data_IF_632092629130
#
_entry.id   IF_632092629130
#
_cell.length_a   1.000
_cell.length_b   1.000
_cell.length_c   1.000
_cell.angle_alpha   90.00
_cell.angle_beta   90.00
_cell.angle_gamma   90.00
#
_symmetry.space_group_name_H-M   'P 1'
#
loop_
_entity.id
_entity.type
_entity.pdbx_description
1 polymer ?
#
# COMPACT_ATOMS: atom_id res chain seq x y z
N UNK A 1 19.07 0.95 24.97
CA UNK A 1 18.91 -0.34 24.60
C UNK A 1 20.44 -0.50 23.98
N UNK A 2 21.49 -0.46 25.02
CA UNK A 2 23.13 -0.38 24.55
C UNK A 2 23.14 -1.83 23.43
N UNK A 3 22.67 -2.82 23.49
CA UNK A 3 23.28 -4.19 23.72
C UNK A 3 22.50 -4.75 22.32
N UNK A 4 21.55 -4.10 22.05
CA UNK A 4 20.52 -4.64 20.63
C UNK A 4 20.93 -5.05 19.42
N UNK A 5 21.42 -6.48 18.97
CA UNK A 5 22.27 -5.56 17.24
C UNK A 5 21.42 -6.42 16.72
N UNK A 6 19.96 -7.04 16.59
CA UNK A 6 18.91 -6.49 15.57
C UNK A 6 17.69 -6.36 15.65
N UNK A 7 17.22 -5.38 14.55
CA UNK A 7 15.73 -4.80 15.37
C UNK A 7 14.71 -4.57 13.89
N UNK A 8 13.35 -5.02 14.29
CA UNK A 8 12.31 -5.06 13.58
C UNK A 8 11.71 -3.72 13.75
N UNK A 9 11.62 -3.08 12.53
CA UNK A 9 10.40 -1.91 12.98
C UNK A 9 9.43 -1.91 12.07
N UNK A 10 8.26 -1.93 12.73
CA UNK A 10 6.82 -2.26 11.27
C UNK A 10 6.01 -0.90 12.09
N UNK A 11 6.05 0.15 11.63
CA UNK A 11 4.62 0.95 11.83
C UNK A 11 4.01 1.50 10.52
N UNK A 12 2.59 2.08 10.41
CA UNK A 12 2.17 2.70 9.70
C UNK A 12 1.42 4.05 10.88
N UNK A 13 2.18 5.29 10.24
CA UNK A 13 1.57 6.48 11.83
C UNK A 13 1.32 7.82 10.55
N UNK A 14 0.25 8.64 11.48
CA UNK A 14 -0.46 9.86 11.15
C UNK A 14 0.88 10.81 11.63
N UNK A 15 1.53 11.19 10.83
CA UNK A 15 3.06 12.44 11.16
C UNK A 15 2.60 13.79 10.41
N UNK A 16 3.38 14.65 11.11
CA UNK A 16 3.74 16.20 10.36
C UNK A 16 4.74 16.33 9.30
N UNK A 17 5.22 15.18 9.43
CA UNK A 17 6.51 15.04 8.58
C UNK A 17 7.07 13.82 8.19
N UNK A 18 7.71 13.33 7.04
CA UNK A 18 7.78 12.18 6.62
C UNK A 18 9.02 11.43 7.54
N UNK A 19 8.97 10.46 7.78
CA UNK A 19 10.20 9.88 8.30
C UNK A 19 10.94 9.14 7.93
N UNK A 20 12.35 9.86 7.49
CA UNK A 20 13.11 9.40 6.44
C UNK A 20 14.77 9.27 7.22
N UNK A 21 15.37 8.85 6.54
CA UNK A 21 16.52 8.48 7.29
C UNK A 21 17.52 9.23 7.81
N UNK A 22 16.96 10.39 8.32
CA UNK A 22 17.75 11.23 8.94
C UNK A 22 17.41 11.27 10.50
N UNK A 23 15.73 11.30 10.29
CA UNK A 23 15.12 11.08 11.34
C UNK A 23 15.38 10.25 11.74
N UNK A 24 15.30 8.60 11.38
CA UNK A 24 15.26 7.48 11.70
C UNK A 24 17.17 7.30 12.47
N UNK A 25 18.14 7.52 11.86
CA UNK A 25 19.51 8.01 12.44
C UNK A 25 19.65 8.36 13.78
N UNK A 26 18.48 9.84 14.04
CA UNK A 26 19.05 10.87 15.20
C UNK A 26 17.90 10.20 16.28
N UNK A 27 16.66 9.55 15.75
CA UNK A 27 15.78 9.40 16.73
C UNK A 27 15.84 7.84 17.74
N UNK A 28 16.85 6.66 16.52
CA UNK A 28 16.67 5.39 16.59
C UNK A 28 18.05 4.94 16.77
N UNK A 29 19.01 5.38 15.45
CA UNK A 29 20.11 4.32 15.08
C UNK A 29 21.83 5.74 16.05
N UNK A 30 21.21 6.01 16.32
CA UNK A 30 22.27 6.84 17.07
C UNK A 30 22.18 6.53 18.77
N UNK A 31 21.06 6.18 19.66
CA UNK A 31 20.88 4.91 20.48
C UNK A 31 21.39 3.38 20.43
N UNK A 32 21.52 2.83 19.18
CA UNK A 32 21.90 1.62 19.50
C UNK A 32 22.93 1.34 18.85
N UNK A 33 23.78 1.45 19.47
CA UNK A 33 25.23 1.65 18.48
C UNK A 33 25.96 -0.02 18.19
N UNK A 34 25.03 -1.11 18.57
CA UNK A 34 25.53 -2.30 18.37
C UNK A 34 24.80 -2.57 17.47
N UNK A 35 23.94 -2.46 16.93
CA UNK A 35 22.76 -2.38 16.19
C UNK A 35 23.51 -2.78 14.52
N UNK A 36 23.63 -4.38 14.11
CA UNK A 36 24.32 -5.06 12.95
C UNK A 36 23.65 -4.77 12.28
N UNK A 37 22.01 -5.75 12.27
CA UNK A 37 21.14 -5.72 11.26
C UNK A 37 19.55 -4.78 11.65
N UNK A 38 18.56 -4.21 10.78
CA UNK A 38 17.59 -3.18 11.20
C UNK A 38 16.74 -4.16 9.84
N UNK A 39 15.46 -3.81 10.11
CA UNK A 39 14.73 -4.64 9.03
C UNK A 39 13.50 -3.72 9.70
N UNK A 40 13.11 -3.34 8.45
CA UNK A 40 12.14 -2.42 8.68
C UNK A 40 11.37 -1.81 7.68
N UNK A 41 9.72 -1.56 7.55
CA UNK A 41 8.59 -1.23 6.56
C UNK A 41 7.86 0.00 7.65
N UNK A 42 8.28 1.64 7.23
CA UNK A 42 7.87 2.65 7.85
C UNK A 42 6.82 2.93 6.60
N UNK A 43 5.31 3.37 6.81
CA UNK A 43 4.80 4.11 6.31
C UNK A 43 4.50 5.30 7.09
N UNK A 44 5.17 6.53 6.69
CA UNK A 44 4.41 8.00 7.39
C UNK A 44 3.34 8.17 6.19
N UNK A 45 2.22 8.43 6.86
CA UNK A 45 1.40 9.44 6.72
C UNK A 45 1.22 10.51 6.75
N UNK A 46 1.30 12.00 5.86
CA UNK A 46 1.98 12.94 6.29
C UNK A 46 0.41 13.98 6.09
N UNK A 47 0.20 14.87 6.54
CA UNK A 47 -0.78 15.94 6.69
C UNK A 47 -0.80 17.16 5.37
N UNK A 48 -0.74 17.21 4.60
CA UNK A 48 -0.91 18.13 3.20
C UNK A 48 -1.34 19.97 3.70
N UNK A 49 -1.97 20.01 4.75
CA UNK A 49 -2.50 21.31 5.15
C UNK A 49 -0.99 22.17 5.44
N UNK A 50 -1.55 23.41 4.56
CA UNK A 50 -0.49 24.65 5.00
C UNK A 50 1.04 23.78 4.56
N UNK A 51 1.27 22.68 3.97
CA UNK A 51 2.90 22.14 3.19
C UNK A 51 3.06 23.17 2.01
N UNK A 52 4.41 24.05 2.46
CA UNK A 52 5.08 24.68 1.35
C UNK A 52 6.20 23.72 0.49
N UNK A 53 6.19 22.35 0.89
CA UNK A 53 7.64 21.56 0.34
C UNK A 53 6.68 20.34 0.60
N UNK A 54 6.98 19.22 -0.70
CA UNK A 54 6.55 18.07 -0.40
C UNK A 54 7.49 17.55 -0.81
N UNK A 55 8.71 16.25 0.09
CA UNK A 55 9.89 16.25 -0.40
C UNK A 55 9.43 15.07 -1.45
N UNK A 56 10.84 14.74 -2.77
CA UNK A 56 10.38 14.22 -3.64
C UNK A 56 11.13 12.85 -3.47
N UNK A 57 10.83 11.64 -4.07
CA UNK A 57 11.33 10.08 -3.88
C UNK A 57 13.05 10.52 -3.67
N UNK A 58 13.26 11.27 -4.91
CA UNK A 58 14.88 11.57 -5.16
C UNK A 58 15.66 11.86 -3.65
N UNK A 59 15.17 13.28 -3.05
CA UNK A 59 15.63 13.27 -1.49
C UNK A 59 15.17 12.74 -0.47
N UNK A 60 14.00 12.01 -0.53
CA UNK A 60 13.91 10.70 0.29
C UNK A 60 15.00 9.55 0.23
N UNK A 61 15.69 9.01 -0.68
CA UNK A 61 16.21 8.20 -1.36
C UNK A 61 17.66 8.64 -0.71
N UNK A 62 17.98 9.96 -1.21
CA UNK A 62 19.15 10.59 -0.55
C UNK A 62 19.47 10.60 0.81
N UNK A 63 18.72 10.58 1.62
CA UNK A 63 18.42 10.58 2.87
C UNK A 63 18.80 9.17 3.60
N UNK A 64 18.63 8.16 3.10
CA UNK A 64 18.69 6.39 2.76
C UNK A 64 19.79 6.04 2.94
N UNK A 65 20.90 6.28 2.45
CA UNK A 65 21.93 6.16 1.61
C UNK A 65 22.89 5.86 2.42
N UNK A 66 23.10 6.39 4.05
CA UNK A 66 23.94 6.02 4.93
C UNK A 66 23.40 4.95 6.00
N UNK A 67 22.40 4.04 6.09
CA UNK A 67 21.64 3.30 6.92
C UNK A 67 21.78 1.66 6.51
N UNK A 68 23.22 1.46 6.30
CA UNK A 68 23.18 0.21 6.22
C UNK A 68 23.34 -0.79 4.60
N UNK A 69 23.89 -1.67 4.59
CA UNK A 69 23.91 -2.79 3.82
C UNK A 69 22.92 -3.28 2.77
N UNK A 70 21.70 -2.95 3.39
CA UNK A 70 20.34 -3.66 2.85
C UNK A 70 20.15 -2.61 2.07
N UNK A 71 19.51 -3.42 0.54
CA UNK A 71 18.77 -2.57 -0.30
C UNK A 71 17.38 -1.67 0.47
N UNK A 72 17.53 -0.33 0.11
CA UNK A 72 16.65 0.00 0.34
C UNK A 72 15.70 1.09 -0.31
N UNK A 73 14.35 0.24 -0.19
CA UNK A 73 13.41 0.69 -1.28
C UNK A 73 12.58 1.66 -0.43
N UNK A 74 11.71 3.21 -1.54
CA UNK A 74 10.95 4.21 -0.72
C UNK A 74 10.17 4.36 -1.97
N UNK A 75 9.05 4.66 -1.57
CA UNK A 75 8.18 5.40 -2.48
C UNK A 75 7.41 6.79 -1.77
N UNK A 76 7.23 7.72 -2.62
CA UNK A 76 6.40 8.79 -2.34
C UNK A 76 4.99 9.05 -3.02
N UNK A 77 4.21 9.46 -2.40
CA UNK A 77 2.66 9.08 -3.33
C UNK A 77 2.09 10.17 -2.17
N UNK A 78 1.43 11.10 -2.85
CA UNK A 78 0.41 12.45 -2.32
C UNK A 78 -1.03 12.10 -3.65
N UNK A 79 -1.80 12.55 -2.62
CA UNK A 79 -3.57 12.39 -2.32
C UNK A 79 -4.14 13.76 -2.05
N UNK A 80 -3.98 14.45 -2.97
CA UNK A 80 -4.44 16.10 -3.24
C UNK A 80 -6.30 16.09 -2.44
N UNK A 81 -7.05 15.24 -3.28
CA UNK A 81 -8.23 14.84 -2.61
C UNK A 81 -8.52 14.82 -0.77
N UNK A 82 -7.64 13.85 -0.37
CA UNK A 82 -7.54 13.52 0.86
C UNK A 82 -6.73 14.50 1.92
N UNK A 83 -6.13 15.71 0.88
CA UNK A 83 -5.02 16.35 1.97
C UNK A 83 -3.93 15.56 2.31
N UNK A 84 -3.46 14.56 1.86
CA UNK A 84 -2.38 13.43 2.26
C UNK A 84 -1.56 13.30 1.64
N UNK A 85 0.24 12.92 2.28
CA UNK A 85 0.86 12.14 1.50
C UNK A 85 1.11 10.94 2.17
N UNK A 86 2.25 10.04 1.54
CA UNK A 86 2.54 9.39 1.59
C UNK A 86 3.83 9.18 1.65
N UNK A 87 4.61 8.46 2.57
CA UNK A 87 6.11 8.01 2.16
C UNK A 87 6.30 6.26 2.88
N UNK A 88 6.70 5.63 1.89
CA UNK A 88 6.81 4.14 2.49
C UNK A 88 8.07 3.83 2.30
N UNK A 89 9.04 3.67 3.12
CA UNK A 89 10.36 2.88 2.98
C UNK A 89 10.63 1.58 3.85
N UNK A 90 10.78 0.76 2.76
CA UNK A 90 11.16 -0.48 3.70
C UNK A 90 12.62 -1.01 3.25
N UNK A 91 13.09 -2.17 4.09
CA UNK A 91 14.58 -2.66 3.75
C UNK A 91 14.24 -4.14 2.90
N UNK A 92 15.03 -4.00 1.96
CA UNK A 92 14.59 -5.43 0.74
C UNK A 92 15.74 -6.79 1.46
N UNK A 93 15.64 -7.89 0.95
CA UNK A 93 14.50 -8.25 1.53
C UNK A 93 13.25 -7.97 1.78
N UNK A 94 11.97 -8.11 1.68
CA UNK A 94 10.96 -8.19 2.51
C UNK A 94 10.18 -8.87 3.32
N UNK A 95 10.43 -9.17 4.70
CA UNK A 95 10.23 -10.32 5.43
C UNK A 95 9.25 -10.32 6.33
N UNK A 96 8.03 -8.94 6.22
CA UNK A 96 7.52 -9.22 7.03
C UNK A 96 5.93 -9.66 6.29
N UNK A 97 4.89 -10.01 7.57
CA UNK A 97 3.86 -10.66 6.71
C UNK A 97 2.51 -9.77 5.94
N UNK A 98 2.85 -8.26 6.78
CA UNK A 98 1.72 -7.80 5.91
C UNK A 98 2.77 -6.03 5.33
N UNK A 99 1.97 -5.86 4.57
CA UNK A 99 1.93 -4.35 3.41
C UNK A 99 0.80 -3.72 3.42
N UNK A 100 1.08 -3.20 3.94
CA UNK A 100 -0.43 -1.84 3.92
C UNK A 100 -0.05 -0.45 3.22
N UNK A 101 -1.15 -0.03 2.59
CA UNK A 101 -1.26 1.40 1.51
C UNK A 101 -0.51 1.08 0.37
N UNK A 102 -0.69 0.16 -0.36
CA UNK A 102 0.11 -0.14 -1.67
C UNK A 102 -0.88 0.50 -2.46
N UNK A 103 0.00 1.87 -3.20
CA UNK A 103 -0.60 2.71 -4.37
C UNK A 103 -0.32 2.18 -5.84
N UNK A 104 -0.79 3.00 -6.88
CA UNK A 104 -0.80 2.61 -8.29
C UNK A 104 1.00 3.03 -8.70
N UNK A 105 2.03 3.26 -7.64
CA UNK A 105 3.31 3.59 -7.97
C UNK A 105 3.94 2.22 -7.65
N UNK A 106 3.34 1.14 -6.93
CA UNK A 106 3.66 0.04 -6.46
C UNK A 106 4.70 -0.83 -7.92
N UNK A 107 5.85 -0.71 -7.72
CA UNK A 107 7.07 -1.21 -8.43
C UNK A 107 6.95 -2.43 -8.99
N UNK A 108 6.04 -3.32 -8.29
CA UNK A 108 5.95 -4.99 -8.83
C UNK A 108 7.39 -5.19 -7.70
N UNK A 109 7.92 -6.82 -8.00
CA UNK A 109 8.87 -7.67 -7.08
C UNK A 109 8.26 -8.45 -6.85
N UNK A 110 8.44 -9.92 -6.21
CA UNK A 110 8.26 -10.90 -5.40
C UNK A 110 8.30 -10.47 -3.83
N UNK A 111 7.33 -11.02 -3.04
CA UNK A 111 7.08 -10.79 -1.20
C UNK A 111 6.57 -12.01 -1.41
N UNK A 112 7.35 -13.16 -1.06
CA UNK A 112 6.92 -14.45 -0.62
C UNK A 112 6.13 -14.33 0.70
N UNK A 113 7.13 -13.73 1.28
CA UNK A 113 6.64 -13.76 2.99
C UNK A 113 5.05 -12.59 3.46
N UNK A 114 4.84 -12.11 2.60
CA UNK A 114 3.70 -11.34 2.30
C UNK A 114 2.41 -12.18 2.57
N UNK A 115 1.49 -12.05 3.46
CA UNK A 115 0.19 -12.90 3.77
C UNK A 115 -0.99 -11.68 3.60
N UNK A 116 -0.92 -10.64 4.25
CA UNK A 116 -1.39 -9.53 4.29
C UNK A 116 -1.52 -8.09 3.59
N UNK A 117 -1.98 -7.60 2.53
CA UNK A 117 -2.12 -6.54 2.15
C UNK A 117 -3.30 -5.42 2.35
N UNK A 118 -2.96 -4.20 2.29
CA UNK A 118 -4.50 -3.15 1.80
C UNK A 118 -3.60 -2.43 0.52
N UNK A 119 -4.75 -2.37 0.07
CA UNK A 119 -4.44 -1.27 -1.46
C UNK A 119 -5.23 0.55 -1.54
N UNK A 120 -4.45 1.13 -1.32
CA UNK A 120 -5.30 2.98 -1.47
C UNK A 120 -4.35 3.55 -2.32
N UNK A 121 -5.45 4.44 -3.00
CA UNK A 121 -5.06 5.33 -4.07
C UNK A 121 -6.08 6.41 -4.40
N UNK A 122 -6.01 7.73 -4.76
CA UNK A 122 -6.96 8.13 -5.10
C UNK A 122 -7.49 8.14 -6.91
N UNK A 123 -6.42 7.38 -7.76
CA UNK A 123 -6.21 7.13 -8.78
C UNK A 123 -7.16 5.66 -9.16
N UNK A 124 -7.96 5.30 -9.97
CA UNK A 124 -8.76 3.99 -10.35
C UNK A 124 -7.37 2.33 -10.26
N UNK A 125 -7.53 1.74 -9.57
CA UNK A 125 -6.50 0.86 -9.63
C UNK A 125 -7.33 -0.33 -11.11
N UNK A 126 -6.47 -0.32 -12.49
CA UNK A 126 -7.25 -0.94 -13.41
C UNK A 126 -6.33 -2.58 -13.44
N UNK A 127 -7.36 -3.40 -14.22
CA UNK A 127 -7.47 -5.14 -14.26
C UNK A 127 -5.18 -4.99 -14.30
N UNK A 128 -4.30 -4.76 -14.74
CA UNK A 128 -3.52 -4.82 -15.14
C UNK A 128 -2.67 -4.65 -13.87
N UNK A 129 -3.25 -3.51 -12.85
CA UNK A 129 -2.35 -3.64 -11.54
C UNK A 129 -2.85 -4.45 -10.62
N UNK A 130 -3.79 -5.56 -10.78
CA UNK A 130 -4.06 -6.29 -10.10
C UNK A 130 -4.01 -7.26 -10.50
N UNK A 131 -3.18 -7.39 -11.85
CA UNK A 131 -2.86 -8.94 -12.35
C UNK A 131 -1.03 -8.60 -11.79
N UNK A 132 -0.27 -7.55 -11.53
CA UNK A 132 0.84 -6.98 -11.01
C UNK A 132 0.95 -7.82 -9.27
N UNK A 133 -0.39 -6.98 -8.62
CA UNK A 133 -0.68 -7.71 -7.54
C UNK A 133 -0.59 -8.83 -7.14
N UNK A 134 -1.81 -9.41 -7.86
CA UNK A 134 -1.04 -11.26 -7.75
C UNK A 134 -0.19 -12.15 -8.00
N UNK A 135 0.79 -11.61 -8.87
CA UNK A 135 2.06 -11.91 -9.08
C UNK A 135 2.63 -11.66 -8.11
N UNK A 136 2.75 -10.41 -7.36
CA UNK A 136 3.67 -10.03 -6.52
C UNK A 136 3.98 -10.44 -5.33
N UNK A 137 2.28 -10.96 -5.02
CA UNK A 137 1.67 -11.80 -3.45
C UNK A 137 1.25 -13.24 -3.59
N UNK A 138 2.22 -14.23 -3.53
CA UNK A 138 1.97 -15.43 -4.30
C UNK A 138 1.17 -16.17 -3.58
N UNK A 139 1.13 -15.92 -2.12
CA UNK A 139 1.04 -16.49 -0.46
C UNK A 139 -0.29 -15.42 0.02
N UNK A 140 -0.97 -14.90 -1.41
CA UNK A 140 -1.71 -13.37 -0.37
C UNK A 140 -3.15 -14.29 -0.23
N UNK A 141 -3.16 -13.64 1.89
CA UNK A 141 -4.09 -14.29 2.83
C UNK A 141 -5.75 -13.43 3.35
N UNK A 142 -4.99 -12.04 3.05
CA UNK A 142 -5.83 -11.04 2.90
C UNK A 142 -5.73 -9.81 2.29
N UNK A 143 -6.42 -9.17 1.93
CA UNK A 143 -6.52 -8.47 0.88
C UNK A 143 -7.82 -7.27 1.23
N UNK A 144 -7.45 -6.28 1.41
CA UNK A 144 -7.91 -4.96 2.05
C UNK A 144 -8.15 -3.77 0.67
N UNK A 145 -8.87 -3.58 -0.35
CA UNK A 145 -9.15 -2.59 -1.10
C UNK A 145 -10.06 -1.30 -0.30
N UNK A 146 -9.75 0.03 -1.24
CA UNK A 146 -10.04 1.32 -0.70
C UNK A 146 -9.74 2.33 -1.48
N UNK A 147 -11.16 2.49 -2.69
CA UNK A 147 -10.75 3.04 -3.76
C UNK A 147 -11.98 3.64 -4.45
N UNK A 148 -12.71 4.91 -4.26
CA UNK A 148 -13.88 5.32 -4.48
C UNK A 148 -13.65 5.84 -5.90
N UNK A 149 -12.88 5.62 -6.98
CA UNK A 149 -12.89 5.89 -7.73
C UNK A 149 -13.19 4.96 -8.88
N UNK A 150 -13.96 5.64 -10.04
CA UNK A 150 -14.16 4.50 -11.05
C UNK A 150 -13.19 4.29 -11.86
N UNK A 151 -13.51 3.03 -11.99
CA UNK A 151 -12.03 2.34 -13.32
C UNK A 151 -12.75 3.70 -14.37
N UNK A 152 -11.84 3.26 -15.28
CA UNK A 152 -11.77 3.80 -16.83
C UNK A 152 -12.29 2.64 -17.42
N UNK A 153 -11.22 1.40 -17.48
CA UNK A 153 -11.90 0.83 -18.25
C UNK A 153 -12.69 -0.74 -17.38
N UNK A 154 -13.78 -0.41 -18.49
CA UNK A 154 -14.96 -1.32 -17.89
C UNK A 154 -15.33 -2.30 -18.40
N UNK A 155 -14.27 -3.58 -18.01
CA UNK A 155 -14.70 -4.58 -18.55
C UNK A 155 -15.53 -5.62 -18.64
N UNK A 156 -16.51 -5.40 -17.39
CA UNK A 156 -17.78 -5.91 -17.59
C UNK A 156 -18.82 -5.27 -18.57
N UNK A 157 -19.04 -3.82 -18.91
CA UNK A 157 -19.75 -3.67 -19.93
C UNK A 157 -19.57 -3.57 -21.05
N UNK A 158 -18.20 -3.49 -21.76
CA UNK A 158 -17.90 -3.64 -23.21
C UNK A 158 -17.42 -4.80 -23.58
N UNK A 159 -17.87 -5.81 -24.12
CA UNK A 159 -17.45 -7.13 -24.71
C UNK A 159 -16.84 -6.26 -26.12
N UNK A 160 -15.78 -5.65 -26.30
CA UNK A 160 -14.55 -5.43 -27.17
C UNK A 160 -13.42 -6.31 -27.28
N UNK A 161 -13.11 -6.51 -28.37
CA UNK A 161 -12.29 -7.81 -28.64
C UNK A 161 -10.92 -7.60 -27.83
N UNK A 162 -10.51 -6.98 -27.17
CA UNK A 162 -9.22 -6.24 -26.15
C UNK A 162 -9.85 -6.98 -24.81
N UNK A 163 -10.71 -6.97 -24.22
CA UNK A 163 -10.82 -7.55 -22.90
C UNK A 163 -11.11 -9.33 -23.18
N UNK A 164 -11.60 -9.47 -24.42
CA UNK A 164 -11.32 -11.51 -23.96
C UNK A 164 -9.81 -11.63 -24.22
N UNK A 165 -8.90 -10.48 -24.68
CA UNK A 165 -7.06 -11.44 -24.70
C UNK A 165 -6.45 -11.07 -23.46
N UNK A 166 -7.37 -10.22 -22.33
CA UNK A 166 -7.07 -9.99 -21.15
C UNK A 166 -6.56 -11.71 -19.98
N UNK A 167 -5.13 -11.25 -19.48
CA UNK A 167 -5.14 -11.77 -18.62
C UNK A 167 -5.89 -12.47 -17.12
N UNK A 168 -6.34 -13.53 -16.71
CA UNK A 168 -6.79 -13.83 -15.56
C UNK A 168 -6.34 -13.63 -14.22
N UNK A 169 -6.79 -12.72 -13.35
CA UNK A 169 -6.27 -12.49 -12.08
C UNK A 169 -6.35 -13.65 -11.43
N UNK A 170 -5.35 -14.35 -10.65
CA UNK A 170 -5.66 -15.39 -9.49
C UNK A 170 -5.06 -14.75 -8.00
N UNK A 171 -6.00 -15.32 -7.29
CA UNK A 171 -5.80 -15.01 -5.76
C UNK A 171 -6.20 -16.38 -5.17
N UNK A 172 -5.14 -17.48 -5.18
CA UNK A 172 -5.46 -18.13 -5.43
C UNK A 172 -4.89 -18.86 -3.17
N UNK A 173 -4.66 -17.97 -2.94
CA UNK A 173 -4.57 -18.76 -1.54
C UNK A 173 -5.76 -17.28 -0.39
N UNK A 174 -6.30 -16.78 -1.12
CA UNK A 174 -6.94 -15.77 -0.86
C UNK A 174 -8.48 -15.96 0.68
N UNK A 175 -8.02 -15.59 1.42
CA UNK A 175 -9.83 -16.18 2.23
C UNK A 175 -10.13 -15.30 2.84
N UNK A 176 -9.42 -14.08 2.79
CA UNK A 176 -10.13 -12.67 3.28
C UNK A 176 -10.30 -11.67 2.42
N UNK A 177 -11.33 -11.14 2.20
CA UNK A 177 -11.58 -9.77 1.30
C UNK A 177 -12.39 -8.58 1.51
N UNK A 178 -12.14 -7.49 1.73
CA UNK A 178 -12.59 -6.35 2.88
C UNK A 178 -12.34 -5.41 1.64
N UNK A 179 -13.68 -4.83 1.19
CA UNK A 179 -13.87 -3.81 0.04
C UNK A 179 -14.41 -2.60 1.11
N UNK A 180 -13.86 -2.10 1.33
CA UNK A 180 -13.59 -0.35 2.55
C UNK A 180 -13.89 0.67 1.76
N UNK A 181 -15.05 1.59 1.68
CA UNK A 181 -15.47 2.63 0.89
C UNK A 181 -14.30 2.21 -0.56
N UNK A 182 -15.43 1.31 -1.51
CA UNK A 182 -15.26 0.91 -2.72
C UNK A 182 -16.54 1.78 -3.79
N UNK A 183 -15.78 1.82 -5.22
CA UNK A 183 -16.42 2.33 -6.28
C UNK A 183 -17.16 0.75 -6.66
N UNK A 184 -17.98 0.79 -7.38
CA UNK A 184 -18.91 -0.69 -8.18
C UNK A 184 -18.22 -1.26 -9.07
N UNK A 185 -17.36 -0.29 -9.51
CA UNK A 185 -16.81 -1.10 -10.53
C UNK A 185 -15.89 -1.86 -10.20
N UNK A 186 -15.06 -2.22 -9.05
CA UNK A 186 -14.37 -3.11 -8.50
C UNK A 186 -15.19 -4.36 -7.80
N UNK A 187 -16.16 -4.02 -7.34
CA UNK A 187 -17.39 -5.09 -7.42
C UNK A 187 -17.49 -5.89 -7.97
N UNK A 188 -17.92 -5.20 -9.32
CA UNK A 188 -18.17 -6.21 -10.79
C UNK A 188 -16.43 -7.05 -11.11
N UNK A 189 -15.24 -6.48 -11.37
CA UNK A 189 -14.30 -6.88 -12.08
C UNK A 189 -13.92 -8.53 -10.85
N UNK A 190 -14.37 -8.46 -9.17
CA UNK A 190 -13.69 -9.22 -9.04
C UNK A 190 -14.91 -10.19 -8.60
N UNK A 191 -16.47 -10.08 -8.72
CA UNK A 191 -17.38 -10.98 -8.35
C UNK A 191 -18.32 -10.98 -9.63
N UNK A 192 -18.32 -10.42 -10.70
CA UNK A 192 -19.04 -10.73 -11.82
C UNK A 192 -17.93 -11.31 -12.91
N UNK A 193 -17.00 -10.53 -13.29
CA UNK A 193 -16.17 -10.72 -14.28
C UNK A 193 -15.49 -12.43 -13.65
N UNK A 194 -15.35 -12.87 -15.29
CA UNK A 194 -14.68 -14.01 -15.32
C UNK A 194 -13.36 -13.78 -15.65
N UNK A 195 -12.71 -12.98 -15.48
CA UNK A 195 -11.56 -12.40 -15.73
C UNK A 195 -10.39 -12.41 -14.20
N UNK A 196 -11.19 -12.80 -12.98
CA UNK A 196 -10.57 -13.14 -11.62
C UNK A 196 -11.27 -14.24 -11.43
N UNK A 197 -10.07 -14.31 -10.21
CA UNK A 197 -10.36 -16.45 -9.77
C UNK A 197 -10.26 -15.94 -8.45
N UNK A 198 -11.21 -15.98 -7.65
CA UNK A 198 -11.53 -15.95 -6.36
C UNK A 198 -11.47 -17.43 -6.08
N UNK A 199 -11.06 -17.57 -4.17
CA UNK A 199 -11.26 -19.29 -3.71
C UNK A 199 -12.84 -18.75 -3.30
N UNK A 200 -13.55 -20.42 -3.69
CA UNK A 200 -14.90 -20.73 -2.96
C UNK A 200 -14.97 -20.29 -1.68
N UNK A 201 -14.41 -20.23 -0.69
CA UNK A 201 -14.45 -20.06 0.83
C UNK A 201 -13.88 -18.52 1.63
N UNK A 202 -13.44 -18.00 0.48
CA UNK A 202 -13.44 -16.86 0.35
C UNK A 202 -14.53 -15.81 1.85
N UNK A 203 -14.10 -15.20 2.58
CA UNK A 203 -14.79 -14.31 3.41
C UNK A 203 -14.78 -12.70 2.55
N UNK A 204 -16.06 -12.29 2.24
CA UNK A 204 -15.98 -11.16 1.64
C UNK A 204 -16.76 -9.84 2.87
N UNK A 205 -15.83 -9.32 3.49
CA UNK A 205 -16.58 -8.24 3.81
C UNK A 205 -16.63 -6.97 3.44
N UNK A 206 -17.82 -6.09 3.36
CA UNK A 206 -17.83 -4.39 2.79
C UNK A 206 -18.38 -3.67 3.83
N UNK A 207 -17.58 -2.57 4.07
CA UNK A 207 -17.61 -1.65 5.12
C UNK A 207 -17.56 -0.63 3.85
N UNK A 208 -18.71 0.42 4.33
CA UNK A 208 -18.82 1.94 3.88
C UNK A 208 -18.15 2.38 5.56
N UNK A 209 -17.18 2.90 5.45
CA UNK A 209 -16.98 4.01 6.59
C UNK A 209 -17.69 5.03 6.41
N UNK A 210 -19.15 5.64 6.71
CA UNK A 210 -19.47 6.51 5.98
C UNK A 210 -19.12 7.71 6.30
N UNK A 211 -19.49 8.93 5.62
CA UNK A 211 -19.07 10.42 5.99
C UNK A 211 -19.64 10.74 6.95
N UNK A 212 -19.28 10.61 8.38
CA UNK A 212 -19.70 10.98 9.95
C UNK A 212 -18.54 11.86 10.02
N UNK A 213 -19.38 13.18 9.36
CA UNK A 213 -18.94 14.07 9.72
C UNK A 213 -19.84 15.44 8.35
N UNK A 214 -20.62 15.90 8.38
CA UNK A 214 -21.74 16.61 7.51
C UNK A 214 -22.84 17.15 7.94
N UNK A 215 -22.98 16.77 9.49
CA UNK A 215 -24.05 17.65 10.19
C UNK A 215 -24.12 18.73 11.27
N UNK A 216 -22.43 19.46 10.97
CA UNK A 216 -22.63 20.74 12.12
C UNK A 216 -23.08 21.87 11.23
N UNK A 217 -23.97 22.33 10.58
CA UNK A 217 -24.36 23.59 10.79
C UNK A 217 -25.64 24.11 11.04
N UNK A 218 -24.96 24.86 11.40
CA UNK A 218 -26.25 26.40 11.91
C UNK A 218 -26.83 25.94 13.02
N UNK A 219 -26.60 27.06 14.65
CA UNK A 219 -27.08 27.24 15.30
C UNK A 219 -26.09 28.71 15.58
#
# INVERSE_FOLDING_TARGET
MPNLENLGLYFAVYVNTVIDGDHLKKNILNYMPKLNKLTYNICSIIYLNNKTYLPSIEHIQSTLTNLGDSQIIASVDYFPKQKTGQCHIYSHPYTLRCYNRITNNFPGGLFEYVQEISLFDERPFEHDFFIQISQSFPFLKKLSLTNETQQKMKQHEESNNENENLPIIKFLHLTQFDLLDIHNDYIAQFLMDTKTCLPIDLRLSRVNVGKANAKQKNS
#
